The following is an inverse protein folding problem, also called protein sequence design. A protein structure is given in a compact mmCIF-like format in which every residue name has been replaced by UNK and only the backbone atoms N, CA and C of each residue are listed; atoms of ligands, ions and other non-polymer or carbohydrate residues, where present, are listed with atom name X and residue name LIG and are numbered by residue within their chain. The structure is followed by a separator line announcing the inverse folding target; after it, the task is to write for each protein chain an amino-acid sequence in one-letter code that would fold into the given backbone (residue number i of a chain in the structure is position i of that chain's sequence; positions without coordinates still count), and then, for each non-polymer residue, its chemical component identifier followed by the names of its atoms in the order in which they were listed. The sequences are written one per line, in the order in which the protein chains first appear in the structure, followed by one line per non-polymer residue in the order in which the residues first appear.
data_IF_622557012951
#
_entry.id   IF_622557012951
#
_cell.length_a   1.000
_cell.length_b   1.000
_cell.length_c   1.000
_cell.angle_alpha   90.00
_cell.angle_beta   90.00
_cell.angle_gamma   90.00
#
_symmetry.space_group_name_H-M   'P 1'
#
loop_
_entity.id
_entity.type
_entity.pdbx_description
1 polymer ?
#
# COMPACT_ATOMS: atom_id res chain seq x y z
N UNK A 1 -17.06 -5.28 -16.93
CA UNK A 1 -16.99 -6.68 -15.70
C UNK A 1 -18.45 -6.11 -15.22
N UNK A 2 -19.36 -7.17 -15.77
CA UNK A 2 -20.67 -7.02 -14.74
C UNK A 2 -20.40 -7.69 -13.16
N UNK A 3 -20.43 -6.58 -12.34
CA UNK A 3 -20.57 -6.96 -11.07
C UNK A 3 -22.47 -7.16 -10.95
N UNK A 4 -22.67 -7.93 -10.37
CA UNK A 4 -24.14 -8.70 -10.23
C UNK A 4 -24.00 -7.84 -8.85
N UNK A 5 -25.45 -7.07 -8.57
CA UNK A 5 -25.30 -6.16 -6.96
C UNK A 5 -24.87 -6.54 -6.03
N UNK A 6 -23.71 -6.41 -5.46
CA UNK A 6 -23.62 -6.86 -4.27
C UNK A 6 -24.13 -5.49 -3.39
N UNK A 7 -25.02 -6.27 -2.99
CA UNK A 7 -25.82 -5.91 -1.58
C UNK A 7 -25.17 -5.74 -0.39
N UNK A 8 -24.02 -6.42 -0.15
CA UNK A 8 -23.81 -6.67 1.35
C UNK A 8 -22.12 -6.98 1.16
N UNK A 9 -21.51 -6.97 2.00
CA UNK A 9 -20.09 -7.56 2.21
C UNK A 9 -19.98 -8.77 2.30
N UNK A 10 -19.15 -9.53 1.38
CA UNK A 10 -19.12 -11.23 0.84
C UNK A 10 -18.09 -11.99 -0.17
N UNK A 11 -18.19 -12.87 -0.02
CA UNK A 11 -17.58 -13.17 -1.30
C UNK A 11 -18.28 -13.30 -2.26
N UNK A 12 -17.50 -12.78 -4.06
CA UNK A 12 -18.24 -12.60 -5.19
C UNK A 12 -17.48 -13.34 -6.26
N UNK A 13 -17.90 -14.32 -6.64
CA UNK A 13 -16.77 -14.73 -8.29
C UNK A 13 -17.06 -13.98 -9.39
N UNK A 14 -15.78 -13.43 -9.60
CA UNK A 14 -15.15 -12.76 -10.84
C UNK A 14 -14.70 -13.36 -11.93
N UNK A 15 -15.78 -13.23 -13.27
CA UNK A 15 -15.25 -14.04 -14.21
C UNK A 15 -14.28 -12.82 -14.53
N UNK A 16 -12.33 -13.29 -14.70
CA UNK A 16 -11.09 -12.63 -15.17
C UNK A 16 -10.49 -13.44 -15.97
N UNK A 17 -10.09 -12.87 -17.42
CA UNK A 17 -9.81 -13.52 -18.43
C UNK A 17 -10.03 -15.37 -18.08
N UNK A 18 -11.04 -15.07 -17.90
CA UNK A 18 -12.01 -16.72 -18.33
C UNK A 18 -11.60 -17.59 -17.01
N UNK A 19 -10.97 -17.05 -16.13
CA UNK A 19 -10.67 -18.03 -14.85
C UNK A 19 -11.68 -16.75 -13.83
N UNK A 20 -12.05 -17.79 -13.13
CA UNK A 20 -12.76 -17.30 -12.13
C UNK A 20 -12.38 -17.43 -10.69
N UNK A 21 -12.11 -15.74 -10.35
CA UNK A 21 -11.53 -15.63 -9.10
C UNK A 21 -12.91 -14.91 -8.06
N UNK A 22 -12.86 -15.98 -6.70
CA UNK A 22 -12.97 -15.65 -5.74
C UNK A 22 -12.85 -14.46 -4.79
N UNK A 23 -13.46 -12.90 -4.81
CA UNK A 23 -12.72 -12.22 -3.96
C UNK A 23 -14.43 -11.65 -3.17
N UNK A 24 -13.65 -11.62 -1.81
CA UNK A 24 -14.51 -10.76 -0.91
C UNK A 24 -14.09 -8.98 -0.94
N UNK A 25 -15.76 -8.66 -1.51
CA UNK A 25 -15.87 -7.16 -1.59
C UNK A 25 -16.73 -6.81 -0.34
N UNK A 26 -16.10 -5.59 -0.24
CA UNK A 26 -16.97 -4.50 1.00
C UNK A 26 -17.86 -3.59 0.32
N UNK A 27 -18.98 -3.58 1.04
CA UNK A 27 -20.10 -3.27 0.75
C UNK A 27 -20.05 -2.19 1.42
N UNK A 28 -20.39 -0.74 1.34
CA UNK A 28 -20.43 0.60 2.60
C UNK A 28 -19.43 1.22 2.72
N UNK A 29 -19.81 1.54 3.95
CA UNK A 29 -18.22 2.96 4.35
C UNK A 29 -17.41 2.14 5.60
N UNK A 30 -16.51 1.23 5.73
CA UNK A 30 -15.82 1.34 6.74
C UNK A 30 -14.55 2.04 6.96
N UNK A 31 -14.54 3.09 6.35
CA UNK A 31 -12.69 3.93 6.58
C UNK A 31 -12.82 4.85 5.12
N UNK A 32 -13.32 3.83 4.26
CA UNK A 32 -12.94 4.42 2.95
C UNK A 32 -14.02 5.12 2.11
N UNK A 33 -15.03 5.26 2.46
CA UNK A 33 -16.28 5.98 1.84
C UNK A 33 -17.43 4.77 1.49
N UNK A 34 -18.78 5.21 1.12
CA UNK A 34 -19.34 4.60 0.15
C UNK A 34 -19.06 3.55 -0.67
N UNK A 35 -19.76 2.69 -0.89
CA UNK A 35 -19.78 1.84 -2.25
C UNK A 35 -19.37 0.23 -2.16
N UNK A 36 -18.99 0.04 -3.18
CA UNK A 36 -18.44 -1.49 -3.31
C UNK A 36 -16.60 -1.03 -3.55
N UNK A 37 -16.15 -1.47 -2.54
CA UNK A 37 -14.51 -1.76 -2.87
C UNK A 37 -13.89 -3.17 -2.99
N UNK A 38 -12.97 -3.61 -4.13
CA UNK A 38 -12.78 -4.59 -4.55
C UNK A 38 -11.17 -4.76 -3.80
N UNK A 39 -10.71 -6.14 -3.31
CA UNK A 39 -9.46 -6.09 -2.85
C UNK A 39 -8.98 -6.52 -3.82
N UNK A 40 -7.36 -5.70 -4.10
CA UNK A 40 -6.23 -6.15 -4.98
C UNK A 40 -5.31 -7.27 -4.28
N UNK A 41 -5.07 -6.58 -3.15
CA UNK A 41 -3.51 -7.27 -2.70
C UNK A 41 -3.76 -6.97 -0.74
N UNK A 42 -3.06 -7.75 -0.19
CA UNK A 42 -2.95 -8.04 1.10
C UNK A 42 -1.60 -7.84 1.50
N UNK A 43 -0.80 -7.62 2.47
CA UNK A 43 0.79 -7.34 2.41
C UNK A 43 0.68 -7.59 4.18
N UNK A 44 1.57 -8.57 4.16
CA UNK A 44 1.99 -8.68 5.34
C UNK A 44 3.54 -8.34 5.39
N UNK A 45 3.82 -7.03 6.63
CA UNK A 45 4.97 -6.05 6.38
C UNK A 45 6.21 -7.04 7.57
N UNK A 46 5.85 -8.41 7.92
CA UNK A 46 6.82 -9.29 8.41
C UNK A 46 7.27 -10.71 7.14
N UNK A 47 6.49 -10.25 6.35
CA UNK A 47 7.23 -11.21 5.06
C UNK A 47 7.50 -10.94 4.05
N UNK A 48 8.83 -11.08 3.14
CA UNK A 48 9.27 -10.33 2.48
C UNK A 48 8.36 -10.66 0.90
N UNK A 49 7.55 -11.25 0.84
CA UNK A 49 6.99 -11.60 -1.01
C UNK A 49 6.50 -10.31 -1.14
N UNK A 50 5.90 -8.99 -0.48
CA UNK A 50 5.70 -7.91 -1.58
C UNK A 50 6.65 -6.84 -1.24
N UNK A 51 7.65 -7.08 -0.83
CA UNK A 51 9.16 -6.45 -0.96
C UNK A 51 9.23 -5.43 -1.60
N UNK A 52 9.78 -4.39 -1.63
CA UNK A 52 10.24 -3.02 -2.95
C UNK A 52 10.02 -3.44 -4.13
N UNK A 53 11.41 -4.44 -4.35
CA UNK A 53 12.18 -4.76 -5.25
C UNK A 53 11.21 -6.07 -5.66
N UNK A 54 10.44 -6.72 -5.45
CA UNK A 54 9.72 -7.59 -5.55
C UNK A 54 8.98 -7.68 -7.08
N UNK A 55 9.28 -8.81 -7.85
CA UNK A 55 8.38 -9.22 -9.34
C UNK A 55 6.76 -9.14 -9.61
N UNK A 56 6.51 -9.35 -8.02
CA UNK A 56 5.14 -9.28 -8.10
C UNK A 56 4.31 -7.63 -8.60
N UNK A 57 5.26 -6.72 -8.50
CA UNK A 57 4.08 -6.09 -8.42
C UNK A 57 4.42 -5.35 -10.23
N UNK A 58 5.59 -5.97 -10.87
CA UNK A 58 5.34 -6.19 -12.18
C UNK A 58 4.79 -7.11 -13.27
N UNK A 59 4.45 -7.89 -12.62
CA UNK A 59 3.84 -9.06 -13.00
C UNK A 59 2.56 -9.32 -13.02
N UNK A 60 1.79 -10.11 -13.68
CA UNK A 60 0.20 -10.70 -13.93
C UNK A 60 0.33 -11.89 -13.59
N UNK A 61 0.79 -12.12 -11.97
CA UNK A 61 0.97 -13.58 -11.28
C UNK A 61 0.19 -13.37 -10.42
N UNK A 62 -0.76 -14.38 -9.93
CA UNK A 62 -1.55 -14.70 -8.43
C UNK A 62 -0.71 -14.84 -7.53
N UNK A 63 -1.03 -14.44 -6.09
CA UNK A 63 -0.15 -15.10 -4.69
C UNK A 63 -1.74 -15.64 -4.12
N UNK A 64 -1.77 -16.19 -3.34
CA UNK A 64 -2.49 -16.87 -2.28
C UNK A 64 -4.00 -16.99 -2.52
N UNK A 65 -4.51 -17.08 -3.33
CA UNK A 65 -6.02 -16.38 -3.97
C UNK A 65 -6.63 -17.16 -2.80
N UNK A 66 -7.16 -17.92 -2.32
CA UNK A 66 -7.45 -18.02 -0.63
C UNK A 66 -7.53 -17.29 0.15
N UNK A 67 -6.69 -16.59 0.22
CA UNK A 67 -6.46 -15.21 0.78
C UNK A 67 -7.40 -13.89 0.53
N UNK A 68 -8.12 -13.96 -0.25
CA UNK A 68 -8.59 -12.94 -1.22
C UNK A 68 -10.17 -12.90 -1.03
N UNK A 69 -10.80 -14.60 -0.11
CA UNK A 69 -11.62 -14.75 0.04
C UNK A 69 -12.46 -14.50 1.71
N UNK A 70 -11.31 -13.45 2.30
CA UNK A 70 -11.69 -12.75 3.42
C UNK A 70 -11.56 -11.81 3.76
N UNK A 71 -12.05 -11.01 4.67
CA UNK A 71 -11.96 -9.36 5.04
C UNK A 71 -10.40 -9.09 5.56
N UNK A 72 -10.49 -8.47 6.79
CA UNK A 72 -9.56 -8.01 7.37
C UNK A 72 -8.15 -9.15 8.32
N UNK A 73 -8.29 -9.91 7.60
CA UNK A 73 -7.19 -11.12 7.99
C UNK A 73 -6.02 -11.12 8.17
N UNK A 74 -5.02 -11.54 8.46
CA UNK A 74 -3.57 -11.80 8.46
C UNK A 74 -2.80 -12.49 7.08
N UNK A 75 -4.00 -12.70 5.83
CA UNK A 75 -3.29 -13.80 5.01
C UNK A 75 -2.75 -12.86 3.84
N UNK A 76 -1.40 -12.79 3.68
CA UNK A 76 -1.21 -12.22 2.41
C UNK A 76 -1.72 -12.75 0.87
N UNK A 77 -2.00 -11.38 -0.08
CA UNK A 77 -3.03 -12.43 -1.00
C UNK A 77 -2.20 -10.72 -2.37
N UNK A 78 -2.17 -11.61 -3.59
CA UNK A 78 -1.80 -10.86 -5.06
C UNK A 78 -3.49 -11.87 -5.20
N UNK A 79 -4.18 -10.83 -6.31
CA UNK A 79 -5.41 -11.33 -6.76
C UNK A 79 -5.41 -10.95 -8.32
N UNK A 80 -5.62 -10.92 -9.37
CA UNK A 80 -5.84 -10.40 -10.47
C UNK A 80 -6.56 -9.51 -10.54
N UNK A 81 -7.98 -9.07 -9.86
CA UNK A 81 -8.23 -7.50 -9.86
C UNK A 81 -7.23 -6.51 -9.49
N UNK A 82 -5.97 -7.10 -9.35
CA UNK A 82 -4.89 -5.92 -9.19
C UNK A 82 -4.60 -5.71 -10.98
N UNK A 83 -4.66 -6.44 -11.49
CA UNK A 83 -4.18 -5.83 -13.13
C UNK A 83 -5.20 -6.05 -14.02
N UNK A 84 -6.74 -5.86 -13.38
CA UNK A 84 -7.97 -6.30 -14.21
C UNK A 84 -9.08 -5.48 -13.53
N UNK A 85 -9.19 -4.51 -12.84
CA UNK A 85 -10.32 -3.11 -12.44
C UNK A 85 -9.77 -2.17 -12.27
N UNK A 86 -10.60 -1.71 -13.06
CA UNK A 86 -10.05 -0.01 -13.16
C UNK A 86 -11.02 0.60 -11.86
N UNK A 87 -10.31 1.76 -11.79
CA UNK A 87 -10.71 2.32 -10.57
C UNK A 87 -10.30 4.19 -10.57
N UNK A 88 -11.42 4.41 -9.86
CA UNK A 88 -11.12 6.22 -9.49
C UNK A 88 -10.70 6.52 -8.45
N UNK A 89 -10.88 5.14 -7.26
CA UNK A 89 -10.47 5.40 -6.17
C UNK A 89 -9.24 4.26 -5.54
N UNK A 90 -8.45 4.73 -5.00
CA UNK A 90 -7.75 3.28 -3.71
C UNK A 90 -7.78 3.46 -2.90
N UNK A 91 -8.44 2.27 -1.62
CA UNK A 91 -8.19 2.44 -0.49
C UNK A 91 -6.94 2.10 0.34
N UNK A 92 -6.38 2.41 1.23
CA UNK A 92 -4.91 1.92 1.79
C UNK A 92 -5.38 1.73 2.82
N UNK A 93 -5.41 0.73 3.40
CA UNK A 93 -5.77 0.29 5.14
C UNK A 93 -4.49 -0.44 5.69
N UNK A 94 -4.35 0.08 7.08
CA UNK A 94 -3.10 -0.89 7.57
C UNK A 94 -4.15 -1.12 8.94
N UNK A 95 -3.33 -2.73 9.60
CA UNK A 95 -3.73 -2.99 10.76
C UNK A 95 -2.76 -3.13 11.61
N UNK A 96 -2.46 -2.12 13.05
CA UNK A 96 -1.55 -2.17 13.29
C UNK A 96 -2.09 -2.25 14.85
N UNK A 97 -1.44 -3.60 15.82
CA UNK A 97 -1.71 -3.18 17.20
C UNK A 97 -3.59 -3.37 17.51
N UNK A 98 -3.83 -4.63 16.55
CA UNK A 98 -5.63 -4.54 16.53
C UNK A 98 -6.19 -3.53 16.17
N UNK A 99 -6.05 -2.23 15.50
CA UNK A 99 -6.34 -0.95 15.00
C UNK A 99 -6.21 -1.22 13.39
N UNK A 100 -7.86 -1.19 13.29
CA UNK A 100 -7.50 -0.99 11.18
C UNK A 100 -7.93 0.77 11.29
N UNK A 101 -7.26 1.03 10.40
CA UNK A 101 -6.89 2.82 10.00
C UNK A 101 -6.85 2.57 8.41
N UNK A 102 -7.53 3.64 7.87
CA UNK A 102 -8.04 3.88 6.07
C UNK A 102 -7.43 4.57 5.67
N UNK A 103 -7.06 5.27 4.37
CA UNK A 103 -6.96 6.29 4.07
C UNK A 103 -7.12 6.32 2.18
N UNK A 104 -7.63 7.47 1.53
CA UNK A 104 -8.43 7.26 0.56
C UNK A 104 -7.81 7.86 -0.33
N UNK A 105 -7.07 7.49 -1.77
CA UNK A 105 -6.76 7.94 -2.98
C UNK A 105 -7.25 8.29 -3.80
N UNK A 106 -7.84 9.66 -4.41
CA UNK A 106 -8.39 9.98 -5.59
C UNK A 106 -7.37 9.70 -6.61
N UNK A 107 -7.88 8.78 -7.33
CA UNK A 107 -6.89 8.16 -8.61
C UNK A 107 -7.47 7.39 -9.81
N UNK A 108 -7.86 7.84 -11.16
CA UNK A 108 -8.00 7.25 -11.95
C UNK A 108 -6.96 6.41 -12.69
N UNK A 109 -6.99 5.08 -13.08
CA UNK A 109 -6.43 4.14 -13.34
C UNK A 109 -6.87 2.75 -14.00
N UNK A 110 -6.26 2.14 -15.12
CA UNK A 110 -6.64 1.15 -15.43
C UNK A 110 -6.60 -0.28 -14.92
N UNK A 111 -5.41 -0.01 -13.92
CA UNK A 111 -5.26 -1.40 -12.81
C UNK A 111 -4.67 -0.82 -12.26
N UNK A 112 -4.53 -1.18 -10.72
CA UNK A 112 -3.13 -0.59 -9.88
C UNK A 112 -1.86 -1.56 -10.69
N UNK A 113 -1.88 -2.36 -11.00
CA UNK A 113 -0.38 -3.15 -11.93
C UNK A 113 0.00 -2.07 -13.00
N UNK A 114 -1.02 -1.45 -14.25
CA UNK A 114 -0.43 0.07 -14.75
C UNK A 114 0.35 0.92 -14.33
N UNK A 115 -0.57 1.35 -13.05
CA UNK A 115 0.33 2.46 -11.80
C UNK A 115 1.18 2.38 -11.85
N UNK A 116 1.70 1.10 -11.56
CA UNK A 116 3.52 0.75 -10.67
C UNK A 116 3.76 0.00 -11.36
N UNK A 117 3.69 -0.79 -12.14
CA UNK A 117 4.81 -1.70 -12.95
C UNK A 117 5.94 -1.20 -13.79
N UNK A 118 5.75 0.17 -14.42
CA UNK A 118 6.41 0.55 -15.07
C UNK A 118 7.47 1.38 -14.34
N UNK A 119 7.62 1.34 -13.04
CA UNK A 119 8.55 1.85 -12.33
C UNK A 119 8.79 3.43 -12.00
N UNK A 120 8.09 4.19 -12.69
CA UNK A 120 7.79 5.74 -13.29
C UNK A 120 7.03 6.15 -11.67
N UNK A 121 7.99 6.83 -11.06
CA UNK A 121 7.43 7.73 -9.86
C UNK A 121 5.76 8.73 -10.04
N UNK A 122 5.02 8.59 -9.40
CA UNK A 122 3.59 9.07 -9.49
C UNK A 122 3.51 10.30 -8.25
N UNK A 123 2.94 11.11 -7.77
CA UNK A 123 2.57 11.83 -6.82
C UNK A 123 1.60 11.70 -6.29
N UNK A 124 0.38 12.10 -5.37
CA UNK A 124 0.19 12.13 -4.46
C UNK A 124 -0.14 13.14 -3.15
N UNK A 125 -1.52 13.80 -3.13
CA UNK A 125 -1.67 15.05 -2.35
C UNK A 125 -2.63 14.45 -0.85
N UNK A 126 -2.18 13.59 -0.10
CA UNK A 126 -2.52 12.77 1.22
C UNK A 126 -1.79 13.73 2.10
N UNK A 127 -1.10 14.33 2.37
CA UNK A 127 -0.16 14.36 2.93
C UNK A 127 0.64 13.80 4.35
N UNK A 128 1.16 14.51 4.88
CA UNK A 128 2.15 13.81 6.03
C UNK A 128 1.53 12.98 6.60
N UNK A 129 0.53 13.69 7.71
CA UNK A 129 -0.32 13.38 8.73
C UNK A 129 -1.35 12.39 8.36
N UNK A 130 -1.70 12.76 6.95
CA UNK A 130 -2.58 11.37 6.68
C UNK A 130 -2.15 9.84 6.43
N UNK A 131 -0.81 10.18 6.24
CA UNK A 131 0.00 9.00 5.97
C UNK A 131 0.42 8.14 7.56
N UNK A 132 1.08 9.40 8.66
CA UNK A 132 0.62 8.70 9.95
C UNK A 132 -0.16 8.43 10.01
N UNK A 133 -1.61 8.95 10.04
CA UNK A 133 -2.84 8.61 10.42
C UNK A 133 -2.69 6.87 9.95
N UNK A 134 -2.51 6.14 9.34
CA UNK A 134 -2.40 5.06 9.16
C UNK A 134 -2.09 4.23 10.41
N UNK A 135 -0.91 4.88 11.07
CA UNK A 135 -0.06 4.11 11.75
C UNK A 135 -0.71 4.26 13.36
N UNK A 136 -1.39 5.55 13.35
CA UNK A 136 -2.21 5.98 14.68
C UNK A 136 -1.08 6.88 15.59
N UNK A 137 -1.39 6.87 17.12
CA UNK A 137 -0.76 7.90 17.59
C UNK A 137 1.00 7.57 17.63
N UNK A 138 1.08 5.85 16.98
CA UNK A 138 2.56 5.75 17.05
C UNK A 138 2.93 6.13 15.80
N UNK A 139 2.65 6.73 14.53
CA UNK A 139 3.02 7.53 13.65
C UNK A 139 4.39 8.70 13.54
N UNK A 140 5.19 8.53 13.26
CA UNK A 140 6.44 8.88 13.26
C UNK A 140 7.40 9.18 12.20
N UNK A 141 7.93 10.10 11.45
CA UNK A 141 8.80 10.41 9.96
C UNK A 141 9.60 11.70 10.55
N UNK A 142 10.77 11.31 9.66
CA UNK A 142 12.13 12.92 9.93
C UNK A 142 11.04 14.22 9.09
N UNK A 143 11.26 14.99 9.65
CA UNK A 143 10.51 16.36 9.20
C UNK A 143 9.72 16.77 7.82
N UNK A 144 10.72 16.65 7.10
CA UNK A 144 11.20 17.38 5.61
C UNK A 144 10.73 16.22 4.22
N UNK A 145 11.71 16.83 3.22
CA UNK A 145 11.10 16.12 1.72
C UNK A 145 9.77 15.86 1.56
N UNK A 146 9.02 14.57 2.95
CA UNK A 146 7.47 14.61 2.46
C UNK A 146 7.36 13.81 0.91
N UNK A 147 8.21 13.16 0.42
CA UNK A 147 8.12 12.70 -1.06
C UNK A 147 6.75 11.74 -1.22
N UNK A 148 5.58 11.45 -1.33
CA UNK A 148 4.66 10.96 -1.91
C UNK A 148 4.07 10.31 -2.86
N UNK A 149 3.14 9.37 -3.27
CA UNK A 149 2.65 8.21 -3.90
C UNK A 149 3.02 7.18 -4.30
N UNK A 150 3.26 6.55 -5.54
CA UNK A 150 3.60 5.72 -6.21
C UNK A 150 5.09 5.04 -6.70
N UNK A 151 5.79 3.93 -6.57
CA UNK A 151 7.20 4.35 -6.86
C UNK A 151 7.99 5.38 -6.37
N UNK A 152 8.05 5.55 -5.28
CA UNK A 152 8.82 6.49 -4.58
C UNK A 152 10.05 5.82 -4.12
N UNK A 153 11.12 6.80 -4.57
CA UNK A 153 12.50 7.06 -4.61
C UNK A 153 13.62 8.12 -4.22
N UNK A 154 14.57 8.05 -4.09
CA UNK A 154 15.10 8.88 -3.68
C UNK A 154 15.59 10.13 -4.86
N UNK A 155 15.92 10.68 -5.03
CA UNK A 155 16.07 11.92 -6.29
C UNK A 155 17.35 11.67 -6.81
N UNK A 156 17.73 10.98 -6.57
CA UNK A 156 19.65 10.57 -7.10
C UNK A 156 20.09 8.99 -7.39
N UNK A 157 20.12 8.56 -8.37
CA UNK A 157 20.42 7.01 -8.49
C UNK A 157 21.39 6.32 -7.40
N UNK A 158 22.67 7.16 -6.78
CA UNK A 158 23.50 6.39 -6.41
C UNK A 158 22.93 6.37 -4.73
N UNK A 159 21.84 6.42 -4.27
CA UNK A 159 21.12 6.72 -2.91
C UNK A 159 19.99 5.54 -3.15
N UNK A 160 19.15 4.61 -4.64
CA UNK A 160 18.33 3.79 -4.57
C UNK A 160 18.45 2.89 -3.68
N UNK A 161 19.49 1.93 -3.48
CA UNK A 161 19.89 1.30 -2.77
C UNK A 161 20.06 1.54 -1.23
N UNK A 162 20.14 2.54 -0.79
CA UNK A 162 20.90 3.19 0.21
C UNK A 162 19.25 3.97 0.89
N UNK A 163 18.74 4.17 0.32
CA UNK A 163 17.86 5.10 1.28
C UNK A 163 16.12 4.00 1.48
N UNK A 164 15.32 4.91 2.02
CA UNK A 164 14.17 4.23 2.00
C UNK A 164 13.15 4.74 0.82
N UNK A 165 12.22 3.72 0.72
CA UNK A 165 11.39 3.47 -0.68
C UNK A 165 10.42 2.44 -0.51
N UNK A 166 9.08 3.26 -0.97
CA UNK A 166 8.17 2.07 -0.95
C UNK A 166 7.19 2.63 -2.44
N UNK A 167 6.34 0.86 -2.92
CA UNK A 167 5.84 0.72 -4.14
C UNK A 167 4.39 2.01 -3.98
N UNK A 168 3.83 2.22 -3.17
CA UNK A 168 2.65 3.13 -2.50
C UNK A 168 2.81 3.48 -1.29
N UNK A 169 3.42 5.38 -0.71
CA UNK A 169 3.54 5.44 0.40
C UNK A 169 4.24 6.74 0.75
N UNK A 170 4.74 7.28 1.67
CA UNK A 170 6.21 8.21 1.97
C UNK A 170 6.79 8.07 2.47
N UNK A 171 8.04 8.68 1.95
CA UNK A 171 9.62 8.85 2.87
C UNK A 171 9.93 10.05 2.84
N UNK A 172 10.79 10.47 4.23
CA UNK A 172 11.12 11.55 4.29
C UNK A 172 12.66 11.51 5.09
N UNK A 173 13.31 13.13 5.15
CA UNK A 173 14.28 13.19 5.73
C UNK A 173 14.40 14.55 6.25
N UNK A 174 15.20 14.95 6.87
CA UNK A 174 15.94 16.26 7.59
C UNK A 174 16.12 17.45 6.58
N UNK A 175 15.97 17.22 5.18
CA UNK A 175 16.34 17.99 4.16
C UNK A 175 15.10 18.11 3.10
N UNK A 176 15.32 19.48 2.88
CA UNK A 176 14.24 19.64 1.76
C UNK A 176 14.36 18.99 0.74
N UNK A 177 15.36 18.66 0.24
CA UNK A 177 15.25 17.84 -1.04
C UNK A 177 14.92 16.05 -0.63
N UNK A 178 14.61 15.11 -1.28
CA UNK A 178 14.70 13.67 -1.23
C UNK A 178 15.74 13.07 -2.14
N UNK A 179 17.16 13.64 -1.14
CA UNK A 179 18.36 12.67 -1.63
C UNK A 179 18.51 11.27 -0.71
N UNK A 180 18.67 11.58 0.46
CA UNK A 180 19.19 10.63 1.56
C UNK A 180 17.78 10.46 2.43
N UNK A 181 16.63 10.24 2.39
CA UNK A 181 15.52 9.63 3.04
C UNK A 181 15.51 8.46 3.86
N UNK A 182 15.56 8.44 5.00
CA UNK A 182 15.46 7.69 6.11
C UNK A 182 14.16 6.81 6.67
N UNK A 183 13.27 7.92 6.66
CA UNK A 183 12.02 7.22 7.21
C UNK A 183 11.16 7.54 6.21
N UNK A 184 10.66 5.86 6.41
CA UNK A 184 9.09 5.70 5.77
C UNK A 184 7.87 5.44 6.22
N UNK A 185 6.68 5.38 5.51
CA UNK A 185 5.25 4.89 5.62
C UNK A 185 4.63 4.45 4.67
N UNK A 186 4.88 2.84 4.26
CA UNK A 186 3.63 2.78 2.92
C UNK A 186 3.50 0.97 2.92
N UNK A 187 3.35 0.72 1.46
CA UNK A 187 3.10 -0.56 1.25
C UNK A 187 4.45 -1.01 0.40
N UNK A 188 4.83 -1.98 0.26
CA UNK A 188 5.55 -2.36 -0.90
C UNK A 188 7.08 -1.55 -0.46
N UNK A 189 7.30 -2.19 0.83
CA UNK A 189 8.76 -0.59 1.46
C UNK A 189 9.95 -1.85 1.46
N UNK A 190 11.09 -0.89 1.59
CA UNK A 190 12.03 -1.32 1.49
C UNK A 190 13.45 -0.10 2.28
N UNK A 191 14.65 -0.60 2.22
CA UNK A 191 15.91 0.27 2.14
C UNK A 191 16.43 0.62 3.27
N UNK A 192 16.90 1.26 4.51
CA UNK A 192 17.90 0.69 5.49
C UNK A 192 16.74 0.59 6.47
N UNK A 193 17.62 0.42 7.63
CA UNK A 193 17.69 0.03 9.23
C UNK A 193 17.05 -1.49 9.02
N UNK A 194 15.83 -1.47 8.59
CA UNK A 194 14.80 -2.29 8.63
C UNK A 194 14.09 -2.99 7.17
N UNK A 195 15.40 -3.33 6.51
CA UNK A 195 15.15 -3.72 5.00
C UNK A 195 13.90 -4.59 4.31
N UNK A 196 13.37 -5.39 5.71
CA UNK A 196 12.55 -6.22 5.80
C UNK A 196 10.91 -5.80 5.55
N UNK A 197 10.91 -4.83 6.72
CA UNK A 197 9.61 -4.11 6.74
C UNK A 197 9.28 -3.85 5.49
N UNK A 198 8.10 -4.35 4.84
CA UNK A 198 7.02 -4.38 3.68
C UNK A 198 5.93 -3.66 3.77
N UNK A 199 5.63 -3.33 4.65
CA UNK A 199 4.19 -2.78 5.13
C UNK A 199 4.29 -2.32 6.88
N UNK A 200 4.02 -0.96 6.39
CA UNK A 200 4.54 0.20 8.10
C UNK A 200 5.20 1.14 8.23
N UNK A 201 5.41 1.11 8.92
CA UNK A 201 7.02 2.04 9.20
C UNK A 201 7.40 2.23 10.14
N UNK A 202 9.25 2.53 9.15
CA UNK A 202 10.06 2.25 9.66
C UNK A 202 10.66 3.95 9.46
N UNK A 203 10.63 4.48 10.81
CA UNK A 203 11.71 5.53 11.38
C UNK A 203 12.64 5.81 11.93
N UNK A 204 13.70 6.16 11.84
CA UNK A 204 15.25 5.76 12.49
C UNK A 204 15.40 7.43 12.24
N UNK A 205 16.95 7.73 13.08
CA UNK A 205 17.62 9.15 12.99
C UNK A 205 17.26 10.42 14.06
N UNK A 206 18.16 11.08 13.77
CA UNK A 206 17.91 12.40 14.88
C UNK A 206 16.77 13.13 14.28
N UNK A 207 15.71 13.77 14.82
CA UNK A 207 15.03 14.66 14.49
C UNK A 207 13.84 14.45 14.04
N UNK A 208 13.16 13.18 14.70
CA UNK A 208 12.10 12.28 14.42
C UNK A 208 10.32 13.58 15.14
N UNK A 209 9.44 13.05 14.71
CA UNK A 209 8.70 13.65 15.38
C UNK A 209 8.18 13.14 16.02
N UNK A 210 8.35 12.46 16.72
CA UNK A 210 7.54 11.24 17.71
C UNK A 210 8.45 9.90 18.03
N UNK A 211 9.65 10.42 17.68
CA UNK A 211 10.79 9.06 17.99
C UNK A 211 10.97 8.28 17.18
N UNK A 212 11.95 7.42 17.36
CA UNK A 212 12.20 6.16 16.76
C UNK A 212 10.89 4.99 16.57
N UNK A 213 10.57 4.52 15.15
CA UNK A 213 9.54 3.63 15.34
C UNK A 213 10.03 2.81 14.48
N UNK A 214 9.47 1.06 14.77
CA UNK A 214 10.08 0.23 13.85
C UNK A 214 8.44 -0.58 14.11
N UNK A 215 7.29 -0.30 13.09
CA UNK A 215 6.28 -1.09 13.13
C UNK A 215 6.42 -1.75 11.72
N UNK A 216 5.57 -2.98 11.87
CA UNK A 216 5.03 -3.79 10.29
C UNK A 216 3.69 -3.96 10.92
N UNK A 217 3.03 -3.87 9.62
CA UNK A 217 1.58 -3.82 9.43
C UNK A 217 1.13 -5.09 8.48
N UNK A 218 -0.18 -5.88 8.88
CA UNK A 218 -0.93 -6.38 7.82
C UNK A 218 -1.54 -5.27 7.02
N UNK A 219 -1.54 -5.07 5.57
CA UNK A 219 -1.96 -3.85 4.59
C UNK A 219 -3.12 -4.34 3.96
N UNK A 220 -3.97 -3.68 3.49
CA UNK A 220 -4.78 -3.66 2.61
C UNK A 220 -4.62 -2.71 1.44
N UNK A 221 -4.93 -3.24 0.19
CA UNK A 221 -5.05 -1.96 -1.12
C UNK A 221 -6.42 -2.57 -1.48
N UNK A 222 -7.88 -1.59 -1.19
CA UNK A 222 -8.87 -2.03 -2.44
C UNK A 222 -9.02 -1.34 -3.44
N UNK A 223 -9.77 -0.87 -4.23
CA UNK A 223 -9.69 -0.14 -5.66
C UNK A 223 -11.40 0.10 -5.94
N UNK A 224 -11.79 1.29 -6.08
CA UNK A 224 -13.46 1.41 -6.56
C UNK A 224 -13.58 2.34 -7.65
#
# INVERSE_FOLDING_TARGET
FFFHRINASGVATLLIDSIQTSVFCHVGDFGCGGGVWTPVMKIDGNKQTFHYDSNFWGNKKEYNLPGGETGFDQEETKLPTYWNTSFAKICLGMKVDQQLRFVVISMQADSLHSLISDGHYRSTSLGRDTWKSLIGPQGSLQPKCNKEGFNVEPEIPSWKHKASRARIGIVANNNNNCLDVDSRIGFGTGGPHDNENTCGIDARMKLLDNGERHIKAMGYIFVQ
#
